data_IF_019189963042
#
_entry.id   IF_019189963042
#
_cell.length_a   1.000
_cell.length_b   1.000
_cell.length_c   1.000
_cell.angle_alpha   90.00
_cell.angle_beta   90.00
_cell.angle_gamma   90.00
#
_symmetry.space_group_name_H-M   'P 1'
#
loop_
_entity.id
_entity.type
_entity.pdbx_description
1 polymer ?
#
# COMPACT_ATOMS: atom_id res chain seq x y z
N UNK A 1 -15.43 8.76 9.56
CA UNK A 1 -15.26 9.34 7.57
C UNK A 1 -16.25 8.09 7.50
N UNK A 2 -16.60 7.97 6.83
CA UNK A 2 -17.90 6.68 6.30
C UNK A 2 -17.60 6.61 4.60
N UNK A 3 -16.86 6.62 4.08
CA UNK A 3 -16.57 6.55 2.38
C UNK A 3 -16.20 5.19 2.24
N UNK A 4 -17.82 4.70 1.64
CA UNK A 4 -17.60 2.92 1.03
C UNK A 4 -16.21 3.17 0.13
N UNK A 5 -15.16 2.66 0.66
CA UNK A 5 -14.22 2.43 0.08
C UNK A 5 -14.21 0.81 -0.76
N UNK A 6 -14.42 0.92 -2.12
CA UNK A 6 -14.16 -0.26 -2.65
C UNK A 6 -12.84 -0.84 -3.13
N UNK A 7 -12.67 -1.91 -2.58
CA UNK A 7 -11.05 -2.15 -2.91
C UNK A 7 -11.59 -3.79 -3.63
N UNK A 8 -10.41 -4.11 -4.37
CA UNK A 8 -10.81 -5.10 -5.19
C UNK A 8 -9.70 -6.09 -4.25
N UNK A 9 -9.71 -7.80 -4.03
CA UNK A 9 -8.93 -8.47 -3.80
C UNK A 9 -7.24 -8.47 -4.09
N UNK A 10 -7.61 -7.93 -5.45
CA UNK A 10 -5.76 -7.51 -6.08
C UNK A 10 -5.22 -6.63 -5.51
N UNK A 11 -6.12 -5.25 -5.64
CA UNK A 11 -5.43 -4.06 -5.17
C UNK A 11 -5.04 -4.60 -3.31
N UNK A 12 -5.76 -5.23 -2.74
CA UNK A 12 -5.19 -5.59 -1.08
C UNK A 12 -4.12 -6.35 -1.05
N UNK A 13 -4.06 -6.94 -2.07
CA UNK A 13 -2.45 -8.25 -2.23
C UNK A 13 -1.74 -7.35 -2.74
N UNK A 14 -1.73 -5.86 -3.75
CA UNK A 14 -0.87 -5.43 -3.89
C UNK A 14 -0.56 -4.24 -2.72
N UNK A 15 -1.13 -4.09 -1.91
CA UNK A 15 -0.97 -2.78 -0.86
C UNK A 15 0.19 -3.97 0.22
N UNK A 16 -0.70 -4.73 0.39
CA UNK A 16 -0.06 -5.97 1.92
C UNK A 16 1.87 -6.07 0.44
N UNK A 17 1.98 -6.43 -0.45
CA UNK A 17 3.36 -6.93 -0.86
C UNK A 17 4.16 -5.86 -1.01
N UNK A 18 3.47 -3.98 -1.22
CA UNK A 18 4.49 -2.51 -1.43
C UNK A 18 5.05 -2.60 0.39
N UNK A 19 4.10 -2.99 1.35
CA UNK A 19 4.77 -2.50 2.80
C UNK A 19 5.50 -4.28 3.06
N UNK A 20 5.89 -5.04 2.26
CA UNK A 20 6.65 -6.05 2.64
C UNK A 20 5.61 -7.08 3.77
N UNK A 21 4.51 -6.66 3.85
CA UNK A 21 3.72 -7.75 4.85
C UNK A 21 2.96 -8.71 4.54
N UNK A 22 3.06 -10.04 5.72
CA UNK A 22 2.76 -11.31 5.12
C UNK A 22 2.43 -11.84 6.33
N UNK A 23 1.30 -12.46 6.98
CA UNK A 23 0.88 -13.08 7.98
C UNK A 23 1.83 -13.47 8.93
N UNK A 24 2.67 -14.38 8.35
CA UNK A 24 3.75 -14.89 9.73
C UNK A 24 4.70 -13.90 10.12
N UNK A 25 5.06 -12.92 9.49
CA UNK A 25 5.91 -11.49 10.19
C UNK A 25 5.26 -10.84 10.90
N UNK A 26 4.00 -10.88 11.21
CA UNK A 26 3.44 -10.00 12.27
C UNK A 26 4.09 -10.98 13.37
N UNK A 27 4.38 -10.08 14.73
CA UNK A 27 4.42 -10.47 16.12
C UNK A 27 3.59 -9.52 16.78
N UNK A 28 2.67 -10.42 18.18
CA UNK A 28 1.97 -9.81 19.08
C UNK A 28 1.11 -9.24 18.46
N UNK A 29 0.26 -9.13 17.49
CA UNK A 29 -0.62 -8.40 16.73
C UNK A 29 0.39 -7.18 16.14
N UNK A 30 1.63 -6.89 16.39
CA UNK A 30 1.85 -6.14 15.23
C UNK A 30 2.80 -6.40 13.87
N UNK A 31 3.10 -5.22 13.44
CA UNK A 31 3.89 -6.05 12.17
C UNK A 31 4.58 -3.91 12.29
N UNK A 32 5.86 -3.79 11.61
CA UNK A 32 6.79 -3.30 11.49
C UNK A 32 6.99 -3.00 9.92
N UNK A 33 6.64 -2.61 9.29
CA UNK A 33 6.93 -2.52 7.63
C UNK A 33 8.13 -1.88 7.14
N UNK A 34 9.19 -3.05 6.82
CA UNK A 34 10.62 -2.62 6.69
C UNK A 34 10.45 -1.96 5.33
N UNK A 35 9.43 -1.34 4.42
CA UNK A 35 9.53 -0.78 3.04
C UNK A 35 8.26 -0.30 3.31
N UNK A 36 7.93 0.42 1.86
CA UNK A 36 6.25 1.48 1.27
C UNK A 36 6.92 1.77 -0.26
N UNK A 37 6.81 0.72 -1.02
CA UNK A 37 7.15 1.46 -2.21
C UNK A 37 6.49 -0.14 -3.34
N UNK A 38 6.23 0.40 -4.48
CA UNK A 38 5.96 -0.26 -5.76
C UNK A 38 6.23 0.43 -6.90
N UNK A 39 7.08 0.18 -7.69
CA UNK A 39 7.52 0.39 -9.04
C UNK A 39 6.94 -0.11 -10.58
N UNK A 40 6.01 0.27 -11.11
CA UNK A 40 5.88 -0.49 -12.67
C UNK A 40 6.76 0.25 -13.73
N UNK A 41 6.59 -0.55 -14.73
CA UNK A 41 6.92 0.34 -15.77
C UNK A 41 5.64 0.83 -16.85
N UNK A 42 5.63 2.35 -16.27
CA UNK A 42 4.05 2.96 -16.52
C UNK A 42 3.00 2.27 -15.30
N UNK A 43 2.13 3.30 -16.10
CA UNK A 43 1.33 3.26 -15.19
C UNK A 43 0.10 1.81 -14.98
N UNK A 44 0.00 1.43 -13.68
CA UNK A 44 -0.75 0.25 -13.24
C UNK A 44 -2.09 0.27 -12.50
N UNK A 45 -2.69 -0.66 -13.05
CA UNK A 45 -4.53 0.25 -13.19
C UNK A 45 -5.14 0.08 -11.18
N UNK A 46 -4.30 -0.85 -11.22
CA UNK A 46 -5.16 -1.34 -9.27
C UNK A 46 -4.27 -0.71 -8.64
N UNK A 47 -3.22 -0.11 -8.77
CA UNK A 47 -2.51 1.14 -8.22
C UNK A 47 -3.16 2.50 -8.07
N UNK A 48 -3.71 3.12 -9.49
CA UNK A 48 -4.19 4.05 -9.77
C UNK A 48 -5.40 4.09 -9.31
N UNK A 49 -6.02 2.81 -9.32
CA UNK A 49 -7.64 2.42 -8.22
C UNK A 49 -7.14 2.71 -7.08
N UNK A 50 -6.12 2.10 -6.45
CA UNK A 50 -6.11 2.73 -4.78
C UNK A 50 -5.16 3.82 -4.45
N UNK A 51 -4.78 4.87 -5.56
CA UNK A 51 -4.65 6.43 -5.31
C UNK A 51 -6.14 7.25 -5.40
N UNK A 52 -6.95 6.56 -6.34
CA UNK A 52 -7.89 7.66 -6.62
C UNK A 52 -8.95 7.21 -5.31
N UNK A 53 -8.81 6.65 -4.54
CA UNK A 53 -9.40 5.62 -3.44
C UNK A 53 -8.68 6.64 -2.23
N UNK A 54 -7.85 7.71 -2.53
CA UNK A 54 -7.09 8.44 -1.45
C UNK A 54 -5.84 7.53 -0.47
N UNK A 55 -5.73 6.43 -1.06
CA UNK A 55 -4.88 5.61 0.32
C UNK A 55 -3.81 5.32 -0.13
N UNK A 56 -3.35 6.03 -1.74
CA UNK A 56 -1.35 5.66 -2.00
C UNK A 56 -1.34 7.30 -2.95
N UNK A 57 -0.24 7.69 -3.19
CA UNK A 57 0.73 8.29 -3.68
C UNK A 57 1.01 7.48 -4.79
N UNK A 58 1.36 8.63 -5.75
CA UNK A 58 1.51 8.14 -7.30
C UNK A 58 2.92 9.18 -7.61
N UNK A 59 4.11 8.48 -7.96
CA UNK A 59 5.14 9.82 -8.22
C UNK A 59 5.83 9.13 -9.69
N UNK A 60 6.29 9.94 -10.36
CA UNK A 60 7.01 9.66 -11.19
C UNK A 60 8.52 9.05 -10.86
N UNK A 61 9.21 8.26 -11.39
CA UNK A 61 10.61 7.41 -10.66
C UNK A 61 11.61 8.56 -11.49
N UNK A 62 12.80 8.92 -10.72
CA UNK A 62 13.88 10.04 -10.51
C UNK A 62 15.07 9.58 -11.58
N UNK A 63 14.80 8.05 -11.84
CA UNK A 63 15.88 7.43 -12.64
C UNK A 63 15.21 6.83 -14.28
N UNK A 64 14.33 6.74 -14.16
CA UNK A 64 13.76 6.09 -15.32
C UNK A 64 12.34 6.81 -15.68
N UNK A 65 12.58 7.73 -16.57
CA UNK A 65 11.27 8.47 -16.84
C UNK A 65 9.59 7.72 -16.86
N UNK A 66 10.07 6.35 -17.65
CA UNK A 66 8.68 5.92 -17.87
C UNK A 66 8.10 5.12 -16.78
N UNK A 67 8.97 4.57 -15.72
CA UNK A 67 8.47 4.34 -14.49
C UNK A 67 8.20 5.39 -13.54
N UNK A 68 7.23 4.73 -12.79
CA UNK A 68 5.94 5.08 -11.64
C UNK A 68 6.24 4.52 -10.14
N UNK A 69 6.50 5.08 -9.07
CA UNK A 69 6.51 4.56 -7.79
C UNK A 69 5.23 4.87 -6.82
N UNK A 70 4.48 3.67 -6.46
CA UNK A 70 3.34 3.82 -5.77
C UNK A 70 4.16 4.10 -4.18
N UNK A 71 3.54 4.85 -3.33
CA UNK A 71 3.35 4.45 -1.80
C UNK A 71 2.20 4.55 -1.55
N UNK A 72 1.88 4.32 -0.18
CA UNK A 72 1.06 3.89 0.88
C UNK A 72 0.93 5.33 1.37
N UNK A 73 0.09 5.69 1.63
CA UNK A 73 -0.32 6.82 3.07
C UNK A 73 -0.39 6.54 4.07
N UNK A 74 -0.94 7.41 5.01
CA UNK A 74 -1.05 6.71 6.25
C UNK A 74 -2.16 6.19 7.06
N UNK A 75 -3.23 6.52 5.41
CA UNK A 75 -5.17 5.91 5.30
C UNK A 75 -4.80 4.25 4.94
N UNK A 76 -3.67 4.45 4.21
CA UNK A 76 -3.58 3.24 3.19
C UNK A 76 -2.81 2.12 4.02
N UNK A 77 -2.37 2.47 4.63
CA UNK A 77 -1.69 1.29 6.07
C UNK A 77 -2.87 1.42 7.14
N UNK A 78 -3.63 2.80 7.75
CA UNK A 78 -4.66 2.06 8.68
C UNK A 78 -5.73 1.26 8.39
N UNK A 79 -6.13 1.23 6.88
CA UNK A 79 -6.87 0.60 6.30
C UNK A 79 -6.43 -1.06 6.39
N UNK A 80 -4.87 -1.21 5.91
CA UNK A 80 -4.82 -2.35 6.07
C UNK A 80 -4.55 -3.02 7.52
N UNK A 81 -4.23 -2.52 8.34
CA UNK A 81 -4.61 -2.30 9.40
C UNK A 81 -5.70 -2.94 10.75
N UNK A 82 -7.01 -2.04 9.54
CA UNK A 82 -7.83 -2.87 10.12
C UNK A 82 -8.51 -4.36 8.98
N UNK A 83 -8.28 -4.37 7.76
CA UNK A 83 -8.31 -5.37 7.30
C UNK A 83 -7.86 -6.14 7.66
N UNK A 84 -6.41 -6.66 8.27
CA UNK A 84 -5.76 -7.69 9.00
C UNK A 84 -6.06 -8.20 10.52
N UNK A 85 -6.64 -6.98 11.28
CA UNK A 85 -6.96 -7.21 12.57
C UNK A 85 -5.32 -6.91 13.31
N UNK A 86 -4.11 -6.34 12.50
CA UNK A 86 -2.68 -6.43 12.97
C UNK A 86 -2.75 -5.10 13.25
N UNK A 87 -1.54 -4.36 13.66
CA UNK A 87 -1.57 -2.82 14.23
C UNK A 87 0.02 -2.84 13.00
N UNK A 88 -0.52 -2.21 12.03
CA UNK A 88 0.68 -1.93 11.19
C UNK A 88 1.52 -0.33 11.36
N UNK A 89 2.76 -0.50 10.96
CA UNK A 89 3.40 0.55 11.41
C UNK A 89 4.77 1.22 10.53
N UNK A 90 4.52 2.17 9.32
CA UNK A 90 6.18 2.08 9.06
C UNK A 90 7.37 2.23 9.46
N UNK A 91 8.50 1.91 8.94
CA UNK A 91 9.85 2.17 9.45
C UNK A 91 10.11 3.83 9.61
N UNK A 92 10.83 4.32 10.82
CA UNK A 92 11.41 5.42 10.88
C UNK A 92 12.34 5.52 9.73
#
# INVERSE_FOLDING_TARGET
MNDNVKLTAAQIRKMKHAIGFTPAKAKKGSYKAYRNYYVSWNDDADWDGIVAAGLAIKRKDIFYELNVVYHLNAKGIELLSEITDIKITEAE
#
